data_IF_339313142343
#
_entry.id   IF_339313142343
#
_cell.length_a   1.000
_cell.length_b   1.000
_cell.length_c   1.000
_cell.angle_alpha   90.00
_cell.angle_beta   90.00
_cell.angle_gamma   90.00
#
_symmetry.space_group_name_H-M   'P 1'
#
loop_
_entity.id
_entity.type
_entity.pdbx_description
1 polymer ?
#
# COMPACT_ATOMS: atom_id res chain seq x y z
N UNK A 1 16.32 0.46 3.33
CA UNK A 1 17.88 -0.03 2.64
C UNK A 1 18.62 -0.56 3.71
N UNK A 2 19.33 0.53 4.32
CA UNK A 2 20.54 0.88 5.49
C UNK A 2 20.59 -0.08 6.80
N UNK A 3 18.80 -0.81 6.78
CA UNK A 3 19.08 -1.61 7.65
C UNK A 3 18.36 -3.09 7.57
N UNK A 4 18.58 -3.22 6.01
CA UNK A 4 18.52 -4.12 5.20
C UNK A 4 17.12 -5.07 5.91
N UNK A 5 17.42 -6.63 6.77
CA UNK A 5 16.15 -7.53 6.95
C UNK A 5 15.25 -6.67 7.94
N UNK A 6 15.98 -6.06 8.86
CA UNK A 6 14.78 -5.53 9.76
C UNK A 6 14.19 -4.81 9.46
N UNK A 7 14.09 -4.08 8.13
CA UNK A 7 13.40 -3.08 7.44
C UNK A 7 12.33 -4.02 6.80
N UNK A 8 12.45 -5.33 6.17
CA UNK A 8 11.46 -6.13 5.84
C UNK A 8 10.84 -6.19 7.20
N UNK A 9 11.62 -7.54 8.21
CA UNK A 9 10.86 -7.95 9.65
C UNK A 9 9.87 -6.33 10.29
N UNK A 10 9.68 -5.17 9.54
CA UNK A 10 9.01 -4.03 10.70
C UNK A 10 7.80 -4.48 9.62
N UNK A 11 7.36 -5.02 8.57
CA UNK A 11 6.17 -5.05 8.28
C UNK A 11 5.20 -6.32 8.66
N UNK A 12 6.32 -7.40 8.91
CA UNK A 12 5.23 -8.62 9.28
C UNK A 12 4.57 -8.15 11.12
N UNK A 13 5.33 -6.77 11.52
CA UNK A 13 5.48 -6.59 12.94
C UNK A 13 3.90 -5.63 12.66
N UNK A 14 3.65 -4.81 11.81
CA UNK A 14 2.93 -3.56 12.03
C UNK A 14 1.81 -4.42 11.26
N UNK A 15 1.63 -5.25 10.37
CA UNK A 15 0.62 -6.22 9.67
C UNK A 15 -0.16 -7.20 10.82
N UNK A 16 0.93 -7.49 11.88
CA UNK A 16 0.49 -8.10 13.08
C UNK A 16 -0.29 -7.02 13.99
N UNK A 17 0.39 -6.15 14.16
CA UNK A 17 -0.17 -5.39 15.01
C UNK A 17 -1.61 -4.69 14.16
N UNK A 18 -1.57 -4.39 13.48
CA UNK A 18 -3.36 -4.09 12.37
C UNK A 18 -4.16 -5.40 12.62
N UNK A 19 -3.82 -6.26 12.76
CA UNK A 19 -5.18 -7.90 12.64
C UNK A 19 -5.25 -8.00 13.76
N UNK A 20 -4.06 -7.54 14.80
CA UNK A 20 -5.19 -7.07 16.19
C UNK A 20 -5.89 -6.03 16.42
N UNK A 21 -5.70 -5.01 16.08
CA UNK A 21 -6.42 -3.86 16.21
C UNK A 21 -7.92 -4.51 15.71
N UNK A 22 -8.23 -4.86 14.55
CA UNK A 22 -9.32 -5.01 13.88
C UNK A 22 -10.01 -6.13 14.61
N UNK A 23 -9.26 -7.38 14.50
CA UNK A 23 -10.24 -8.50 14.77
C UNK A 23 -10.38 -8.52 16.21
N UNK A 24 -9.65 -8.53 16.99
CA UNK A 24 -9.41 -8.80 19.08
C UNK A 24 -9.65 -7.35 19.37
N UNK A 25 -9.35 -6.16 18.98
CA UNK A 25 -10.14 -4.90 19.75
C UNK A 25 -11.56 -4.39 18.53
N UNK A 26 -12.06 -5.07 17.56
CA UNK A 26 -12.94 -4.55 16.98
C UNK A 26 -12.96 -2.67 16.60
N UNK A 27 -11.57 -2.22 16.26
CA UNK A 27 -11.59 -1.02 16.12
C UNK A 27 -11.53 -0.81 14.39
N UNK A 28 -11.83 0.15 13.71
CA UNK A 28 -11.93 0.40 12.85
C UNK A 28 -10.74 1.36 12.34
N UNK A 29 -10.17 0.88 11.07
CA UNK A 29 -8.49 1.18 10.86
C UNK A 29 -9.21 2.01 9.53
N UNK A 30 -8.45 3.08 8.89
CA UNK A 30 -8.55 3.96 7.72
C UNK A 30 -7.16 3.79 7.08
N UNK A 31 -6.95 3.37 6.14
CA UNK A 31 -5.43 3.19 5.57
C UNK A 31 -5.87 5.00 3.98
N UNK A 32 -4.64 6.07 4.73
CA UNK A 32 -4.88 7.02 3.46
C UNK A 32 -3.45 6.92 2.90
N UNK A 33 -3.26 6.82 1.55
CA UNK A 33 -2.52 6.27 0.94
C UNK A 33 -1.70 8.39 -0.42
N UNK A 34 -0.90 8.72 0.36
CA UNK A 34 -0.62 9.87 -0.64
C UNK A 34 1.04 9.48 -1.07
N UNK A 35 0.92 10.54 -2.45
CA UNK A 35 1.82 9.97 -3.41
C UNK A 35 3.15 10.58 -2.75
N UNK A 36 4.33 9.39 -3.33
CA UNK A 36 4.22 8.18 -3.63
C UNK A 36 4.55 7.12 -2.78
N UNK A 37 3.65 6.12 -2.28
CA UNK A 37 3.43 4.79 -1.34
C UNK A 37 4.05 3.43 -1.91
N UNK A 38 4.95 3.10 -2.09
CA UNK A 38 5.64 2.14 -2.93
C UNK A 38 6.12 0.80 -2.21
N UNK A 39 6.50 -0.44 -2.67
CA UNK A 39 7.12 -1.22 -2.11
C UNK A 39 6.43 -1.70 -0.74
N UNK A 40 7.07 -1.87 0.25
CA UNK A 40 6.94 -2.57 1.70
C UNK A 40 5.26 -1.56 2.44
N UNK A 41 5.30 -0.49 2.63
CA UNK A 41 4.26 0.27 2.93
C UNK A 41 2.81 -0.56 1.99
N UNK A 42 3.00 -0.27 0.85
CA UNK A 42 1.86 -0.67 0.08
C UNK A 42 1.49 -2.51 0.18
N UNK A 43 2.37 -3.23 0.46
CA UNK A 43 2.44 -5.08 0.71
C UNK A 43 2.51 -5.05 2.02
N UNK A 44 1.65 -3.82 3.03
CA UNK A 44 1.52 -4.19 4.63
C UNK A 44 0.52 -3.10 4.94
N UNK A 45 0.62 -2.70 5.97
CA UNK A 45 -0.49 -1.98 6.51
C UNK A 45 -0.82 -1.26 5.75
N UNK A 46 -0.65 -0.61 4.33
CA UNK A 46 -1.03 0.78 3.71
C UNK A 46 -2.63 0.04 2.91
N UNK A 47 -2.33 -1.19 2.73
CA UNK A 47 -3.33 -2.72 1.88
C UNK A 47 -4.32 -2.91 3.56
N UNK A 48 -4.11 -2.67 4.28
CA UNK A 48 -4.94 -3.63 5.63
C UNK A 48 -5.74 -2.86 6.11
N UNK A 49 -6.35 -2.11 5.70
CA UNK A 49 -7.36 -1.10 6.60
C UNK A 49 -8.66 -1.86 6.06
N UNK A 50 -9.87 -1.39 6.87
CA UNK A 50 -11.10 -1.31 6.27
C UNK A 50 -12.02 -0.67 5.60
N UNK A 51 -10.87 0.83 5.33
CA UNK A 51 -11.23 1.32 4.00
C UNK A 51 -9.90 1.66 3.65
N UNK A 52 -9.72 1.84 2.32
CA UNK A 52 -8.16 2.32 1.75
C UNK A 52 -8.28 3.62 0.76
N UNK A 53 -7.92 4.39 1.49
CA UNK A 53 -8.30 5.65 0.21
C UNK A 53 -7.08 6.41 -0.36
N UNK A 54 -6.87 6.93 -1.22
CA UNK A 54 -5.79 7.25 -2.36
C UNK A 54 -6.09 8.51 -2.31
N UNK A 55 -4.60 9.37 -2.46
CA UNK A 55 -4.93 10.95 -3.46
C UNK A 55 -5.04 11.18 -4.64
N UNK A 56 -5.76 12.09 -5.49
CA UNK A 56 -5.64 11.79 -7.11
C UNK A 56 -4.33 11.84 -7.19
N UNK A 57 -3.95 11.10 -8.25
CA UNK A 57 -2.86 11.25 -9.21
C UNK A 57 -1.85 10.16 -8.21
N UNK A 58 -2.18 9.80 -7.09
CA UNK A 58 -1.14 9.17 -6.25
C UNK A 58 -0.87 7.67 -6.42
N UNK A 59 1.18 7.99 -7.01
CA UNK A 59 1.80 6.84 -7.41
C UNK A 59 1.78 5.28 -6.23
N UNK A 60 0.66 4.94 -6.57
CA UNK A 60 0.79 3.95 -5.28
C UNK A 60 0.98 1.83 -6.03
N UNK A 61 1.72 1.72 -5.80
CA UNK A 61 2.66 0.53 -6.40
C UNK A 61 3.25 -0.75 -5.40
N UNK A 62 3.36 -1.75 -5.06
CA UNK A 62 4.42 -2.86 -5.00
C UNK A 62 5.59 -2.43 -5.49
N UNK A 63 6.10 -2.79 -6.74
CA UNK A 63 7.38 -2.63 -7.55
C UNK A 63 7.19 -0.98 -8.27
N UNK A 64 8.30 -0.23 -8.14
CA UNK A 64 8.84 1.07 -8.57
C UNK A 64 8.93 0.89 -10.02
N UNK A 65 8.30 2.17 -10.68
CA UNK A 65 8.59 2.51 -12.33
C UNK A 65 9.47 2.01 -12.79
N UNK A 66 10.18 1.84 -12.51
CA UNK A 66 11.45 1.80 -13.12
C UNK A 66 11.78 0.16 -13.26
N UNK A 67 11.35 -0.35 -12.37
CA UNK A 67 11.59 -2.36 -12.76
C UNK A 67 9.99 -2.83 -13.19
N UNK A 68 9.43 -2.18 -13.44
CA UNK A 68 7.76 -2.64 -14.01
C UNK A 68 7.89 -2.60 -15.91
N UNK A 69 8.97 -1.19 -15.95
CA UNK A 69 9.11 -0.71 -17.40
C UNK A 69 10.23 -1.35 -17.77
N UNK A 70 11.19 -2.08 -17.06
CA UNK A 70 12.53 -2.83 -17.96
C UNK A 70 11.87 -4.27 -17.72
N UNK A 71 11.07 -4.76 -16.88
CA UNK A 71 10.57 -6.09 -16.86
C UNK A 71 9.23 -6.75 -17.68
N UNK A 72 8.14 -5.41 -17.82
CA UNK A 72 6.74 -5.92 -18.32
C UNK A 72 6.40 -4.74 -19.70
N UNK A 73 7.66 -3.66 -19.89
CA UNK A 73 7.60 -2.79 -21.02
C UNK A 73 6.24 -1.55 -20.85
N UNK A 74 5.16 -2.01 -19.25
CA UNK A 74 3.91 -1.30 -19.59
C UNK A 74 4.43 -0.34 -18.75
N UNK A 75 3.17 1.13 -18.82
CA UNK A 75 3.42 2.51 -18.17
C UNK A 75 2.47 1.60 -16.82
N UNK A 76 2.70 2.86 -15.90
CA UNK A 76 2.69 3.01 -14.48
C UNK A 76 1.02 3.09 -14.51
N UNK A 77 0.56 2.55 -13.21
CA UNK A 77 -0.76 2.55 -12.88
C UNK A 77 -0.65 3.37 -11.47
N UNK A 78 -1.46 4.68 -12.63
CA UNK A 78 -1.77 5.59 -11.32
C UNK A 78 -3.45 5.31 -10.64
N UNK A 79 -3.49 6.08 -9.27
CA UNK A 79 -3.88 5.50 -8.56
C UNK A 79 -5.20 5.36 -8.77
N UNK A 80 -6.07 6.10 -9.80
CA UNK A 80 -6.94 6.16 -10.70
C UNK A 80 -7.03 4.95 -11.45
N UNK A 81 -6.42 4.06 -12.06
CA UNK A 81 -5.95 2.96 -12.63
C UNK A 81 -6.27 1.96 -11.67
N UNK A 82 -5.72 2.19 -10.64
CA UNK A 82 -5.84 0.77 -9.77
C UNK A 82 -6.99 0.90 -9.09
N UNK A 83 -7.89 2.11 -8.95
CA UNK A 83 -9.18 2.34 -8.31
C UNK A 83 -10.25 1.25 -9.26
N UNK A 84 -9.77 1.77 -10.76
CA UNK A 84 -11.09 0.83 -11.49
C UNK A 84 -10.81 -0.58 -11.98
N UNK A 85 -9.53 -1.14 -10.60
CA UNK A 85 -9.06 -2.49 -10.22
C UNK A 85 -10.50 -2.89 -8.87
N UNK A 86 -10.15 -2.03 -7.93
CA UNK A 86 -11.29 -2.05 -6.96
C UNK A 86 -9.91 -2.38 -5.92
N UNK A 87 -8.68 -1.43 -6.05
CA UNK A 87 -7.91 -1.31 -4.89
C UNK A 87 -8.61 -0.73 -3.54
N UNK A 88 -8.93 0.41 -3.63
CA UNK A 88 -9.28 1.93 -3.14
C UNK A 88 -11.11 1.92 -3.40
N UNK A 89 -11.46 2.26 -2.14
CA UNK A 89 -12.85 2.51 -2.28
C UNK A 89 -12.88 4.28 -2.32
N UNK A 90 -12.27 4.87 -1.98
CA UNK A 90 -11.99 5.90 -2.27
C UNK A 90 -11.02 6.73 -2.77
N UNK A 91 -11.37 7.57 -3.96
CA UNK A 91 -10.37 8.58 -4.20
C UNK A 91 -10.59 10.44 -4.06
N UNK A 92 -9.58 10.79 -2.69
CA UNK A 92 -9.92 12.41 -2.28
C UNK A 92 -8.89 13.00 -2.22
#
# INVERSE_FOLDING_TARGET
MQEGSLSLMQMAKISSASYNYQSNKKLFYVSILTSPPTGGVTASFGMLGDIIMAEPNAYVAFAGKRVVEQTLKNTIQAAEYSFHKGLFDPIC
#
